data_IF_661182477473
#
_entry.id   IF_661182477473
#
_cell.length_a   1.000
_cell.length_b   1.000
_cell.length_c   1.000
_cell.angle_alpha   90.00
_cell.angle_beta   90.00
_cell.angle_gamma   90.00
#
_symmetry.space_group_name_H-M   'P 1'
#
loop_
_entity.id
_entity.type
_entity.pdbx_description
1 polymer ?
#
# COMPACT_ATOMS: atom_id res chain seq x y z
N UNK A 1 30.95 22.90 -17.06
CA UNK A 1 29.86 21.59 -17.00
C UNK A 1 28.75 21.90 -16.14
N UNK A 2 27.75 21.52 -17.66
CA UNK A 2 26.39 21.80 -16.83
C UNK A 2 25.98 20.75 -15.71
N UNK A 3 26.37 20.77 -14.57
CA UNK A 3 25.88 20.03 -13.30
C UNK A 3 24.86 18.75 -13.45
N UNK A 4 25.11 18.11 -13.23
CA UNK A 4 23.95 16.68 -13.22
C UNK A 4 22.72 16.57 -12.11
N UNK A 5 22.75 18.05 -11.71
CA UNK A 5 21.02 18.32 -11.20
C UNK A 5 20.07 17.35 -11.03
N UNK A 6 19.46 16.87 -11.99
CA UNK A 6 18.16 16.11 -12.91
C UNK A 6 18.41 14.55 -12.19
N UNK A 7 19.36 14.09 -11.80
CA UNK A 7 19.17 12.86 -11.76
C UNK A 7 19.28 11.68 -10.38
N UNK A 8 19.03 13.11 -9.14
CA UNK A 8 18.69 12.52 -8.11
C UNK A 8 16.85 12.75 -8.07
N UNK A 9 16.03 13.30 -8.99
CA UNK A 9 14.92 13.62 -8.66
C UNK A 9 14.50 12.50 -9.46
N UNK A 10 14.72 12.25 -10.62
CA UNK A 10 14.29 11.13 -11.53
C UNK A 10 14.77 9.57 -10.72
N UNK A 11 15.83 9.08 -10.07
CA UNK A 11 15.66 7.85 -9.71
C UNK A 11 14.73 7.83 -8.17
N UNK A 12 14.59 9.21 -7.77
CA UNK A 12 13.01 9.42 -6.52
C UNK A 12 12.01 8.98 -7.29
N UNK A 13 11.36 9.60 -8.26
CA UNK A 13 10.32 9.05 -9.46
C UNK A 13 10.22 7.81 -9.45
N UNK A 14 11.41 7.26 -9.64
CA UNK A 14 11.43 5.77 -10.27
C UNK A 14 11.18 5.04 -8.30
N UNK A 15 11.66 5.18 -7.69
CA UNK A 15 11.71 4.52 -6.48
C UNK A 15 10.05 4.72 -5.52
N UNK A 16 9.52 5.67 -5.78
CA UNK A 16 7.76 6.42 -5.61
C UNK A 16 6.71 5.59 -6.81
N UNK A 17 6.79 5.05 -8.03
CA UNK A 17 6.29 4.49 -8.62
C UNK A 17 6.82 2.97 -8.14
N UNK A 18 8.02 2.60 -8.21
CA UNK A 18 8.27 1.20 -7.68
C UNK A 18 7.52 1.04 -6.35
N UNK A 19 7.25 1.55 -5.19
CA UNK A 19 6.99 1.40 -4.26
C UNK A 19 5.15 1.42 -4.31
N UNK A 20 4.07 2.24 -5.16
CA UNK A 20 3.05 2.04 -5.75
C UNK A 20 3.00 1.06 -6.15
N UNK A 21 3.81 0.07 -7.50
CA UNK A 21 3.20 -0.95 -7.93
C UNK A 21 3.71 -2.18 -7.04
N UNK A 22 4.58 -2.32 -6.09
CA UNK A 22 4.82 -2.93 -5.04
C UNK A 22 3.45 -3.12 -3.86
N UNK A 23 2.71 -1.87 -3.49
CA UNK A 23 1.86 -1.63 -2.52
C UNK A 23 0.08 -2.37 -3.13
N UNK A 24 0.04 -2.23 -4.64
CA UNK A 24 -0.84 -2.37 -5.57
C UNK A 24 -0.90 -4.13 -5.90
N UNK A 25 0.62 -4.39 -6.21
CA UNK A 25 0.11 -6.01 -6.04
C UNK A 25 0.05 -6.71 -5.16
N UNK A 26 0.60 -6.24 -3.48
CA UNK A 26 0.34 -6.79 -2.29
C UNK A 26 -1.51 -6.70 -2.26
N UNK A 27 -2.18 -5.65 -2.51
CA UNK A 27 -3.45 -4.91 -2.42
C UNK A 27 -4.19 -6.48 -3.52
N UNK A 28 -3.64 -6.97 -4.71
CA UNK A 28 -4.52 -8.22 -5.58
C UNK A 28 -4.06 -9.32 -4.80
N UNK A 29 -3.32 -9.22 -4.61
CA UNK A 29 -3.35 -10.60 -3.17
C UNK A 29 -3.77 -10.83 -2.52
N UNK A 30 -3.95 -9.39 -1.82
CA UNK A 30 -4.86 -9.82 -0.26
C UNK A 30 -6.90 -9.54 -0.89
N UNK A 31 -6.91 -8.80 -1.74
CA UNK A 31 -7.77 -9.26 -2.29
C UNK A 31 -8.51 -10.73 -3.03
N UNK A 32 -7.56 -10.83 -3.73
CA UNK A 32 -7.41 -12.38 -4.11
C UNK A 32 -7.38 -13.61 -3.25
N UNK A 33 -7.25 -13.38 -2.10
CA UNK A 33 -7.57 -14.04 -0.92
C UNK A 33 -8.53 -14.21 -0.36
N UNK A 34 -9.41 -12.61 -0.46
CA UNK A 34 -11.13 -12.79 0.27
C UNK A 34 -11.59 -13.26 -0.34
N UNK A 35 -11.71 -13.30 -2.01
CA UNK A 35 -12.47 -13.63 -2.94
C UNK A 35 -12.50 -15.13 -2.42
N UNK A 36 -11.01 -16.09 -3.11
CA UNK A 36 -10.97 -17.62 -2.56
C UNK A 36 -11.47 -18.13 -1.24
N UNK A 37 -11.89 -17.21 -0.38
CA UNK A 37 -12.21 -17.52 1.24
C UNK A 37 -13.58 -16.67 1.10
N UNK A 38 -14.46 -16.33 0.19
CA UNK A 38 -15.52 -15.70 0.36
C UNK A 38 -16.78 -17.02 0.76
N UNK A 39 -16.52 -17.98 0.82
CA UNK A 39 -17.35 -19.15 1.40
C UNK A 39 -16.82 -20.06 2.52
N UNK A 40 -15.58 -19.91 2.87
CA UNK A 40 -14.81 -20.66 4.01
C UNK A 40 -15.70 -20.42 5.06
N UNK A 41 -16.81 -20.99 5.72
CA UNK A 41 -17.48 -21.12 7.17
C UNK A 41 -16.48 -21.28 8.10
N UNK A 42 -15.58 -22.20 8.09
CA UNK A 42 -14.73 -22.71 9.20
C UNK A 42 -12.72 -22.69 8.57
N UNK A 43 -12.20 -21.61 9.28
CA UNK A 43 -10.56 -21.57 9.40
C UNK A 43 -10.52 -22.80 10.56
N UNK A 44 -9.07 -23.05 10.38
CA UNK A 44 -8.18 -23.68 11.53
C UNK A 44 -8.52 -22.82 13.09
N UNK A 45 -8.41 -21.43 12.92
CA UNK A 45 -8.73 -20.75 14.39
C UNK A 45 -10.09 -20.66 14.56
N UNK A 46 -10.93 -21.40 14.22
CA UNK A 46 -12.33 -21.53 14.42
C UNK A 46 -13.08 -20.50 13.79
N UNK A 47 -14.21 -20.58 13.00
CA UNK A 47 -15.39 -19.31 12.63
C UNK A 47 -15.23 -19.30 11.85
N UNK A 48 -16.36 -18.45 10.42
CA UNK A 48 -15.72 -17.99 8.99
C UNK A 48 -14.62 -17.08 8.74
N UNK A 49 -14.15 -17.28 7.45
CA UNK A 49 -13.02 -16.54 7.21
C UNK A 49 -13.20 -14.84 7.55
N UNK A 50 -12.49 -14.05 7.63
CA UNK A 50 -12.52 -12.44 8.04
C UNK A 50 -12.12 -12.03 6.99
N UNK A 51 -12.74 -10.53 6.28
CA UNK A 51 -11.92 -10.25 5.63
C UNK A 51 -10.78 -9.14 5.94
N UNK A 52 -9.84 -9.35 4.89
CA UNK A 52 -8.72 -9.20 4.77
C UNK A 52 -8.43 -7.48 4.67
N UNK A 53 -7.80 -6.82 4.99
CA UNK A 53 -7.75 -5.40 4.56
C UNK A 53 -6.17 -5.08 4.47
N UNK A 54 -5.59 -4.21 3.72
CA UNK A 54 -4.07 -3.67 3.33
C UNK A 54 -4.19 -2.07 3.88
N UNK A 55 -3.64 -2.14 4.80
CA UNK A 55 -3.22 -0.80 5.41
C UNK A 55 -2.03 -0.21 4.76
N UNK A 56 -2.05 0.88 4.22
CA UNK A 56 -1.03 1.78 3.30
C UNK A 56 -0.80 2.82 4.17
N UNK A 57 0.57 3.40 4.61
CA UNK A 57 0.91 4.54 4.75
C UNK A 57 1.75 5.25 4.09
N UNK A 58 2.03 6.55 4.21
CA UNK A 58 3.27 7.36 3.17
C UNK A 58 4.34 6.84 4.08
N UNK A 59 5.37 6.50 3.05
CA UNK A 59 6.56 5.82 3.06
C UNK A 59 7.66 6.64 3.57
N UNK A 60 8.04 6.70 5.02
CA UNK A 60 9.22 7.47 5.58
C UNK A 60 10.53 7.41 5.22
N UNK A 61 11.05 8.84 4.96
CA UNK A 61 12.49 9.13 4.75
C UNK A 61 13.39 8.30 5.70
N UNK A 62 13.87 6.93 4.63
CA UNK A 62 14.81 5.93 5.59
C UNK A 62 16.35 6.56 6.32
N UNK A 63 16.21 8.16 6.08
CA UNK A 63 17.30 8.43 6.57
C UNK A 63 16.84 9.50 7.66
N UNK A 64 16.17 9.80 7.87
CA UNK A 64 14.51 11.03 8.86
C UNK A 64 15.17 10.21 10.29
N UNK A 65 14.35 8.93 10.60
CA UNK A 65 14.33 8.20 11.49
C UNK A 65 16.20 7.96 12.02
N UNK A 66 16.95 7.78 11.46
CA UNK A 66 18.41 7.17 11.54
C UNK A 66 19.21 8.42 11.92
N UNK A 67 18.62 9.87 11.50
CA UNK A 67 19.33 10.98 11.49
C UNK A 67 18.87 11.41 13.14
N UNK A 68 17.47 11.80 13.13
CA UNK A 68 16.77 11.87 14.41
C UNK A 68 17.36 11.19 15.63
N UNK A 69 17.49 9.55 15.55
CA UNK A 69 18.01 9.02 16.61
C UNK A 69 19.56 8.81 16.53
N UNK A 70 20.51 8.80 15.67
CA UNK A 70 21.39 9.40 15.50
C UNK A 70 22.19 11.06 16.42
N UNK A 71 21.22 11.99 16.02
CA UNK A 71 21.34 13.43 16.95
C UNK A 71 20.62 13.39 18.67
N UNK A 72 19.92 12.49 18.76
CA UNK A 72 19.64 12.35 19.79
C UNK A 72 20.80 11.67 20.51
N UNK A 73 20.98 10.39 20.08
CA UNK A 73 22.38 9.68 20.82
C UNK A 73 23.64 10.77 20.96
N UNK A 74 23.63 11.69 20.55
CA UNK A 74 24.53 12.59 20.04
C UNK A 74 24.25 13.69 20.90
N UNK A 75 23.21 13.94 21.36
CA UNK A 75 23.00 15.15 22.19
C UNK A 75 22.76 16.41 21.55
N UNK A 76 22.43 16.66 20.20
CA UNK A 76 22.95 17.57 19.33
C UNK A 76 21.90 18.19 18.97
N UNK A 77 21.24 19.59 19.72
CA UNK A 77 19.68 20.05 19.04
C UNK A 77 20.51 20.51 18.14
N UNK A 78 19.73 20.48 16.59
CA UNK A 78 19.90 21.17 15.39
C UNK A 78 18.70 22.41 15.98
N UNK A 79 19.33 23.54 16.06
CA UNK A 79 18.46 24.91 16.00
C UNK A 79 17.21 24.55 15.17
N UNK A 80 15.98 24.95 14.98
CA UNK A 80 14.75 25.00 14.18
C UNK A 80 15.41 26.13 12.85
N UNK A 81 15.82 25.41 11.81
CA UNK A 81 15.84 26.61 11.11
C UNK A 81 14.63 27.09 10.28
N UNK A 82 14.28 28.53 10.79
CA UNK A 82 13.37 29.22 10.15
C UNK A 82 12.90 29.04 9.02
N UNK A 83 11.74 28.21 8.42
CA UNK A 83 11.20 27.88 7.18
C UNK A 83 11.15 29.60 6.87
N UNK A 84 11.79 29.72 5.82
CA UNK A 84 11.85 31.11 4.59
C UNK A 84 10.46 30.67 3.39
N UNK A 85 9.52 31.08 3.44
CA UNK A 85 8.62 30.63 2.75
C UNK A 85 8.86 30.79 1.01
N UNK A 86 9.04 30.03 0.41
CA UNK A 86 9.96 30.41 -0.63
C UNK A 86 8.06 30.27 -1.64
N UNK A 87 8.15 31.16 -2.64
CA UNK A 87 6.78 30.62 -3.19
C UNK A 87 7.23 29.63 -4.34
N UNK A 88 6.24 28.75 -3.43
CA UNK A 88 6.13 27.35 -4.19
C UNK A 88 6.06 25.73 -3.29
N UNK A 89 5.21 26.21 -2.17
CA UNK A 89 5.01 24.96 -1.48
C UNK A 89 5.55 23.88 -1.77
N UNK A 90 4.63 23.60 -3.53
CA UNK A 90 4.24 22.51 -3.60
C UNK A 90 5.67 21.52 -4.18
N UNK A 91 6.52 21.96 -4.60
CA UNK A 91 7.61 21.61 -4.81
C UNK A 91 8.37 21.08 -3.62
N UNK A 92 8.20 21.58 -2.11
CA UNK A 92 9.15 21.06 -1.02
C UNK A 92 8.30 19.46 -0.52
N UNK A 93 6.80 19.88 -0.92
CA UNK A 93 6.02 18.81 -0.42
C UNK A 93 6.71 17.51 -1.66
N UNK A 94 6.73 18.00 -2.52
CA UNK A 94 7.14 16.86 -3.60
C UNK A 94 8.95 16.18 -3.55
N UNK A 95 9.00 17.55 -2.44
CA UNK A 95 10.91 16.61 -2.46
C UNK A 95 10.82 15.98 -0.68
N UNK A 96 9.64 15.89 -0.41
CA UNK A 96 9.71 14.92 0.83
C UNK A 96 9.04 13.86 0.84
N UNK A 97 8.21 14.06 -0.93
CA UNK A 97 7.59 12.10 -0.97
C UNK A 97 8.26 10.88 -1.17
N UNK A 98 8.30 10.04 -0.55
CA UNK A 98 9.31 8.98 -0.29
C UNK A 98 8.10 7.70 -1.25
N UNK A 99 7.17 8.37 -1.90
CA UNK A 99 6.25 6.88 -1.54
C UNK A 99 5.18 6.33 -0.64
N UNK A 100 5.08 4.72 -1.13
CA UNK A 100 4.12 3.96 0.07
C UNK A 100 4.13 2.96 0.61
N UNK A 101 4.47 2.71 1.82
CA UNK A 101 4.56 1.93 2.27
C UNK A 101 3.35 0.66 3.30
N UNK A 102 3.25 -0.31 2.85
CA UNK A 102 2.77 -1.18 3.58
C UNK A 102 2.43 -1.71 4.94
N UNK A 103 2.02 -1.03 5.68
CA UNK A 103 2.02 -1.27 7.14
C UNK A 103 1.86 -1.95 7.82
N UNK A 104 0.78 -2.94 7.23
CA UNK A 104 0.23 -4.37 7.63
C UNK A 104 -1.40 -4.92 6.96
N UNK A 105 -1.87 -6.08 7.71
CA UNK A 105 -2.89 -6.63 6.91
C UNK A 105 -3.59 -6.64 8.11
N UNK A 106 -4.75 -6.17 8.01
CA UNK A 106 -5.57 -6.23 9.25
C UNK A 106 -6.93 -6.92 9.23
N UNK A 107 -7.94 -7.85 9.92
CA UNK A 107 -8.65 -8.65 9.72
C UNK A 107 -9.91 -6.97 9.73
N UNK A 108 -11.33 -7.38 8.78
CA UNK A 108 -12.04 -6.16 9.50
C UNK A 108 -12.79 -7.28 10.43
N UNK A 109 -13.36 -6.81 11.46
CA UNK A 109 -14.33 -6.99 13.01
C UNK A 109 -15.81 -7.42 12.54
N UNK A 110 -16.42 -7.22 11.43
CA UNK A 110 -17.66 -6.95 10.72
C UNK A 110 -18.10 -8.52 10.88
N UNK A 111 -18.76 -8.58 12.03
CA UNK A 111 -19.67 -9.71 11.14
C UNK A 111 -20.45 -9.70 9.71
N UNK A 112 -20.35 -11.33 9.39
CA UNK A 112 -20.55 -11.50 7.86
C UNK A 112 -22.14 -12.15 8.24
N UNK A 113 -22.69 -12.57 6.80
CA UNK A 113 -24.46 -12.91 6.76
C UNK A 113 -24.73 -14.21 7.73
N UNK A 114 -25.68 -14.56 8.17
CA UNK A 114 -26.50 -15.52 8.85
C UNK A 114 -27.02 -16.02 8.37
N UNK A 115 -26.99 -17.25 7.71
CA UNK A 115 -28.11 -17.90 6.69
C UNK A 115 -28.11 -19.36 7.14
N UNK A 116 -29.67 -19.85 7.10
CA UNK A 116 -30.33 -20.83 7.63
C UNK A 116 -30.27 -21.91 6.45
N UNK A 117 -29.35 -22.67 7.08
CA UNK A 117 -28.70 -24.11 6.23
C UNK A 117 -28.88 -25.02 7.09
N UNK A 118 -29.78 -25.64 7.53
CA UNK A 118 -29.70 -26.93 8.26
C UNK A 118 -28.98 -28.28 7.95
N UNK A 119 -28.65 -28.65 6.79
CA UNK A 119 -27.63 -29.26 6.16
C UNK A 119 -26.14 -29.34 6.15
N UNK A 120 -26.00 -28.16 6.25
CA UNK A 120 -24.45 -27.37 6.35
C UNK A 120 -23.44 -28.23 7.60
N UNK A 121 -22.36 -28.92 7.03
CA UNK A 121 -21.72 -29.35 8.34
C UNK A 121 -21.16 -28.35 9.56
N UNK A 122 -21.38 -27.10 9.01
CA UNK A 122 -20.60 -26.02 10.11
C UNK A 122 -22.01 -25.34 10.83
N UNK A 123 -23.03 -25.64 10.68
CA UNK A 123 -24.02 -25.34 11.11
C UNK A 123 -24.94 -25.59 12.55
N UNK A 124 -24.90 -24.52 13.22
CA UNK A 124 -25.15 -24.36 14.86
C UNK A 124 -26.21 -25.32 14.74
N UNK A 125 -26.94 -25.48 16.08
CA UNK A 125 -28.16 -26.22 16.75
C UNK A 125 -29.44 -25.91 16.48
N UNK A 126 -29.40 -24.37 15.95
CA UNK A 126 -30.96 -23.83 15.51
C UNK A 126 -30.73 -23.94 14.01
N UNK A 127 -29.58 -24.32 13.24
CA UNK A 127 -29.16 -24.54 11.66
C UNK A 127 -29.30 -23.42 11.12
N UNK A 128 -28.48 -22.46 11.82
CA UNK A 128 -27.48 -21.39 11.04
C UNK A 128 -26.11 -21.60 10.73
N UNK A 129 -25.86 -21.30 9.65
CA UNK A 129 -24.61 -20.61 9.10
C UNK A 129 -23.38 -19.41 9.26
N UNK A 130 -23.00 -18.87 9.88
CA UNK A 130 -22.27 -17.87 9.46
C UNK A 130 -21.19 -17.78 8.54
N UNK A 131 -21.82 -16.93 7.25
CA UNK A 131 -20.31 -16.87 6.31
C UNK A 131 -19.48 -15.76 6.16
N UNK A 132 -18.44 -15.60 5.56
CA UNK A 132 -17.08 -14.60 5.99
C UNK A 132 -18.30 -13.16 5.20
N UNK A 133 -17.73 -12.42 5.94
CA UNK A 133 -18.18 -10.57 5.61
C UNK A 133 -17.43 -10.27 4.67
N UNK A 134 -17.56 -10.89 3.30
CA UNK A 134 -16.30 -10.97 2.02
C UNK A 134 -17.75 -10.76 0.86
N UNK A 135 -18.20 -9.83 0.30
CA UNK A 135 -18.78 -9.63 -0.62
C UNK A 135 -17.96 -9.88 -2.17
N UNK A 136 -18.41 -10.66 -2.93
CA UNK A 136 -17.49 -11.19 -4.36
C UNK A 136 -17.70 -9.86 -5.24
N UNK A 137 -18.17 -9.40 -5.34
CA UNK A 137 -19.00 -8.50 -6.32
C UNK A 137 -17.78 -6.76 -5.91
N UNK A 138 -17.91 -6.47 -4.81
CA UNK A 138 -17.48 -5.57 -4.00
C UNK A 138 -15.44 -5.66 -4.22
N UNK A 139 -15.28 -7.01 -4.05
CA UNK A 139 -13.53 -7.61 -4.01
C UNK A 139 -13.39 -7.38 -5.51
N UNK A 140 -14.26 -7.62 -6.71
CA UNK A 140 -14.31 -7.88 -7.79
C UNK A 140 -14.04 -6.16 -8.25
N UNK A 141 -14.82 -5.65 -7.97
CA UNK A 141 -14.29 -4.17 -8.23
C UNK A 141 -13.18 -3.71 -7.68
N UNK A 142 -12.60 -3.83 -6.37
CA UNK A 142 -11.26 -3.52 -5.87
C UNK A 142 -10.73 -4.21 -6.55
N UNK A 143 -10.81 -5.11 -7.44
CA UNK A 143 -9.45 -5.77 -7.90
C UNK A 143 -9.16 -4.97 -9.35
N UNK A 144 -10.66 -5.01 -9.88
CA UNK A 144 -10.16 -4.18 -11.43
C UNK A 144 -9.74 -2.93 -11.39
N UNK A 145 -10.20 -2.08 -10.32
CA UNK A 145 -9.85 -0.51 -9.88
C UNK A 145 -8.19 -0.78 -9.43
N UNK A 146 -7.69 -2.06 -8.60
CA UNK A 146 -6.34 -2.22 -8.07
C UNK A 146 -5.41 -2.58 -9.04
N UNK A 147 -6.09 -3.46 -10.10
CA UNK A 147 -5.22 -3.56 -11.48
C UNK A 147 -4.54 -2.38 -12.66
N UNK A 148 -5.91 -1.29 -12.67
CA UNK A 148 -6.31 -0.23 -13.50
C UNK A 148 -4.80 0.65 -13.21
N UNK A 149 -4.98 1.05 -11.26
CA UNK A 149 -4.07 1.54 -10.72
C UNK A 149 -2.71 1.30 -10.75
N UNK A 150 -2.14 0.01 -10.81
CA UNK A 150 -0.96 -0.83 -10.88
C UNK A 150 -0.33 -0.55 -12.53
N UNK A 151 -1.44 -0.69 -13.51
CA UNK A 151 -1.33 -0.90 -14.96
C UNK A 151 -0.23 0.59 -14.71
N UNK A 152 -1.36 2.05 -14.53
CA UNK A 152 -1.03 3.69 -14.74
C UNK A 152 0.04 3.66 -13.58
N UNK A 153 0.88 2.69 -12.78
CA UNK A 153 2.27 3.27 -12.33
C UNK A 153 3.26 2.22 -13.29
N UNK A 154 2.90 1.22 -13.87
CA UNK A 154 3.84 0.66 -14.82
C UNK A 154 4.40 1.23 -15.95
N UNK A 155 3.05 1.99 -16.25
CA UNK A 155 3.60 2.87 -17.45
C UNK A 155 4.21 4.27 -16.90
N UNK A 156 3.92 4.66 -16.03
CA UNK A 156 4.85 6.14 -15.42
C UNK A 156 6.53 5.17 -15.21
N UNK A 157 6.46 4.24 -14.46
CA UNK A 157 7.93 3.69 -14.35
C UNK A 157 8.39 3.62 -15.32
N UNK A 158 7.55 2.85 -16.64
CA UNK A 158 8.61 2.60 -18.09
C UNK A 158 8.63 4.17 -18.51
N UNK A 159 8.11 5.35 -18.72
CA UNK A 159 8.60 6.02 -18.95
C UNK A 159 9.94 6.63 -18.41
N UNK A 160 9.93 6.72 -17.29
CA UNK A 160 10.76 7.29 -16.76
C UNK A 160 12.17 6.52 -16.79
N UNK A 161 12.13 5.15 -17.00
CA UNK A 161 12.91 4.35 -17.65
C UNK A 161 13.68 4.58 -18.95
N UNK A 162 12.71 5.03 -19.94
CA UNK A 162 12.94 5.23 -21.01
C UNK A 162 13.79 7.16 -21.35
N UNK A 163 13.46 7.31 -20.20
CA UNK A 163 14.28 8.85 -19.98
C UNK A 163 15.48 8.62 -19.60
N UNK A 164 15.59 8.14 -18.29
CA UNK A 164 17.03 7.37 -17.59
C UNK A 164 18.37 6.89 -19.03
N UNK A 165 17.78 6.08 -20.02
CA UNK A 165 18.09 5.68 -20.91
C UNK A 165 18.81 6.47 -22.05
N UNK A 166 18.12 7.52 -22.45
CA UNK A 166 18.47 8.79 -23.27
C UNK A 166 19.12 9.66 -22.00
N UNK A 167 19.00 9.97 -21.04
CA UNK A 167 19.65 10.96 -20.97
C UNK A 167 21.53 10.13 -20.15
N UNK A 168 21.42 8.54 -20.10
CA UNK A 168 22.79 8.67 -20.47
C UNK A 168 23.84 7.70 -21.59
N UNK A 169 22.91 8.66 -22.57
CA UNK A 169 23.37 7.83 -24.16
C UNK A 169 23.66 9.26 -25.01
N UNK A 170 23.88 10.65 -23.68
CA UNK A 170 24.47 11.97 -24.15
C UNK A 170 25.57 11.64 -23.45
#
# INVERSE_FOLDING_TARGET
MPGIEGVPGLFRGLAISASGLSAQRRRMDVIATNIANAETTRTPEGGPYRRRILELAEAQSPYEGRLASALDAMSISVPEVPEIPIPGETYAALEKAYGVEVVGIVEDASEGPLVYEPGHPDADEAGYVRYPNVDITEETIDLMETRRVYEANATVFDAMKSMLRRATQI
#
